data_IF_219171911815
#
_entry.id   IF_219171911815
#
_cell.length_a   1.000
_cell.length_b   1.000
_cell.length_c   1.000
_cell.angle_alpha   90.00
_cell.angle_beta   90.00
_cell.angle_gamma   90.00
#
_symmetry.space_group_name_H-M   'P 1'
#
loop_
_entity.id
_entity.type
_entity.pdbx_description
1 polymer ?
#
# COMPACT_ATOMS: atom_id res chain seq x y z
N UNK A 1 -43.96 41.88 11.07
CA UNK A 1 -45.13 40.45 11.30
C UNK A 1 -43.36 39.56 11.51
N UNK A 2 -43.19 38.59 12.41
CA UNK A 2 -42.22 37.18 12.66
C UNK A 2 -40.78 38.04 12.83
N UNK A 3 -39.81 38.40 13.63
CA UNK A 3 -39.31 37.67 15.00
C UNK A 3 -38.03 36.62 14.87
N UNK A 4 -37.26 37.98 15.40
CA UNK A 4 -36.12 36.91 15.75
C UNK A 4 -36.11 36.06 17.09
N UNK A 5 -35.07 35.27 17.10
CA UNK A 5 -35.09 34.53 18.43
C UNK A 5 -33.29 33.80 18.22
N UNK A 6 -32.16 34.19 18.87
CA UNK A 6 -31.40 33.36 19.21
C UNK A 6 -31.32 32.36 20.71
N UNK A 7 -30.94 31.45 20.67
CA UNK A 7 -30.65 30.63 21.54
C UNK A 7 -30.05 31.04 22.37
N UNK A 8 -30.52 30.49 23.87
CA UNK A 8 -29.75 31.21 24.85
C UNK A 8 -28.61 29.27 25.40
N UNK A 9 -27.58 29.89 26.50
CA UNK A 9 -27.13 28.88 27.31
C UNK A 9 -27.06 29.90 28.82
N UNK A 10 -27.12 29.27 29.88
CA UNK A 10 -27.64 29.53 31.03
C UNK A 10 -26.51 29.65 32.00
N UNK A 11 -26.18 31.07 32.32
CA UNK A 11 -24.95 30.86 33.81
C UNK A 11 -25.80 30.89 34.94
N UNK A 12 -25.64 29.61 35.93
CA UNK A 12 -26.03 30.60 37.17
C UNK A 12 -24.50 30.65 37.64
N UNK A 13 -24.58 32.04 38.56
CA UNK A 13 -23.70 32.14 39.17
C UNK A 13 -24.55 32.37 40.79
N UNK A 14 -24.26 31.69 41.48
CA UNK A 14 -24.57 32.55 43.13
C UNK A 14 -22.66 32.47 43.76
N UNK A 15 -22.73 33.45 43.85
CA UNK A 15 -23.48 35.28 44.75
C UNK A 15 -23.20 34.27 46.22
N UNK A 16 -22.18 34.80 47.03
CA UNK A 16 -21.81 36.57 47.04
C UNK A 16 -20.81 37.16 48.06
N UNK A 17 -20.02 37.99 48.71
CA UNK A 17 -19.69 38.72 49.35
C UNK A 17 -19.06 38.58 50.61
N UNK A 18 -17.86 39.14 51.68
CA UNK A 18 -18.20 40.51 51.45
C UNK A 18 -16.28 41.30 51.91
N UNK A 19 -15.86 42.14 51.48
CA UNK A 19 -14.74 42.74 52.26
C UNK A 19 -13.74 42.58 53.47
N UNK A 20 -12.57 43.14 52.87
CA UNK A 20 -11.58 43.10 54.63
C UNK A 20 -10.34 43.32 54.46
N UNK A 21 -9.28 44.34 53.61
CA UNK A 21 -7.84 44.61 53.61
C UNK A 21 -7.44 45.19 55.38
N UNK A 22 -6.63 44.21 55.07
CA UNK A 22 -5.69 44.84 56.58
C UNK A 22 -4.04 43.75 55.82
N UNK A 23 -3.30 45.16 56.05
CA UNK A 23 -1.63 44.94 56.20
C UNK A 23 -1.20 44.69 57.50
N UNK A 24 -0.42 43.63 57.90
CA UNK A 24 0.63 44.02 58.34
C UNK A 24 0.99 42.66 59.61
N UNK A 25 2.16 42.54 59.71
CA UNK A 25 3.05 42.19 60.98
C UNK A 25 3.86 41.16 60.87
N UNK A 26 5.26 40.79 60.78
CA UNK A 26 6.19 39.37 61.55
C UNK A 26 5.60 38.96 62.64
N UNK A 27 5.69 37.81 63.19
CA UNK A 27 5.76 37.05 64.44
C UNK A 27 6.60 35.77 64.22
N UNK A 28 7.81 35.64 64.53
CA UNK A 28 8.35 34.35 64.56
C UNK A 28 8.26 33.68 66.25
N UNK A 29 7.80 32.70 66.13
CA UNK A 29 8.58 31.61 67.35
C UNK A 29 9.09 30.39 66.71
N UNK A 30 10.47 30.28 66.90
CA UNK A 30 10.98 29.10 67.83
C UNK A 30 10.05 27.31 67.68
N UNK A 31 11.03 26.97 66.81
CA UNK A 31 11.37 25.23 66.46
C UNK A 31 12.22 25.32 67.54
N UNK A 32 11.53 24.12 68.66
CA UNK A 32 12.54 22.60 69.35
C UNK A 32 12.90 21.30 68.58
N UNK A 33 14.08 21.19 68.35
CA UNK A 33 14.67 20.01 67.76
C UNK A 33 14.23 18.46 69.36
N UNK A 34 14.62 17.53 68.49
CA UNK A 34 14.75 16.17 67.83
C UNK A 34 14.02 14.99 68.22
N UNK A 35 13.99 13.64 68.06
CA UNK A 35 15.65 13.96 67.08
C UNK A 35 15.32 12.75 65.82
N UNK A 36 16.19 12.18 64.70
CA UNK A 36 16.41 11.53 64.15
C UNK A 36 16.16 10.38 64.29
N UNK A 37 15.36 9.66 63.37
CA UNK A 37 15.08 8.51 63.13
C UNK A 37 16.15 8.24 61.98
N UNK A 38 16.53 6.41 61.97
CA UNK A 38 17.41 5.65 61.08
C UNK A 38 16.86 5.82 59.64
N UNK A 39 18.15 5.74 58.91
CA UNK A 39 18.01 5.81 57.43
C UNK A 39 17.72 3.92 57.11
N UNK A 40 16.28 3.91 56.95
CA UNK A 40 15.97 2.58 56.20
C UNK A 40 16.32 2.37 54.64
N UNK A 41 17.53 2.16 54.28
CA UNK A 41 17.87 1.88 53.13
C UNK A 41 16.59 1.12 52.12
N UNK A 42 15.74 1.96 51.47
CA UNK A 42 15.15 0.72 50.67
C UNK A 42 15.82 0.17 49.66
N UNK A 43 15.82 -0.72 50.24
CA UNK A 43 16.33 -1.77 49.07
C UNK A 43 15.13 -2.06 48.28
N UNK A 44 15.32 -1.49 47.11
CA UNK A 44 14.61 -1.66 45.23
C UNK A 44 14.81 -3.18 45.12
N UNK A 45 13.57 -4.01 46.33
CA UNK A 45 13.27 -5.34 45.86
C UNK A 45 12.54 -5.84 44.61
N UNK A 46 13.52 -5.07 42.87
CA UNK A 46 12.74 -5.72 42.23
C UNK A 46 11.71 -6.65 41.81
N UNK A 47 10.88 -6.95 41.91
CA UNK A 47 9.83 -8.03 41.72
C UNK A 47 10.30 -9.18 41.15
N UNK A 48 10.48 -10.25 41.31
CA UNK A 48 11.30 -11.18 40.26
C UNK A 48 10.84 -11.26 38.89
N UNK A 49 11.55 -11.05 37.81
CA UNK A 49 10.87 -11.20 36.72
C UNK A 49 9.60 -12.25 36.47
N UNK A 50 8.56 -12.07 35.53
CA UNK A 50 7.69 -12.98 35.84
C UNK A 50 8.12 -14.22 34.70
N UNK A 51 9.33 -14.19 33.84
CA UNK A 51 10.25 -14.96 32.87
C UNK A 51 11.22 -15.62 33.49
N UNK A 52 11.77 -15.27 35.00
CA UNK A 52 12.85 -15.40 35.79
C UNK A 52 13.02 -17.12 35.61
N UNK A 53 14.21 -17.71 35.35
CA UNK A 53 13.94 -19.30 35.17
C UNK A 53 14.19 -20.09 33.90
N UNK A 54 13.47 -19.09 32.96
CA UNK A 54 12.96 -19.69 31.58
C UNK A 54 14.74 -19.90 31.17
N UNK A 55 14.84 -20.80 30.33
CA UNK A 55 15.93 -20.48 29.41
C UNK A 55 15.96 -19.58 28.08
N UNK A 56 17.36 -18.75 28.17
CA UNK A 56 17.38 -17.80 27.00
C UNK A 56 17.40 -17.73 25.73
N UNK A 57 16.89 -17.48 25.02
CA UNK A 57 17.04 -17.28 23.10
C UNK A 57 17.78 -15.98 23.15
N UNK A 58 18.80 -15.97 21.96
CA UNK A 58 19.19 -14.81 21.69
C UNK A 58 18.86 -14.49 19.95
N UNK A 59 18.06 -12.80 19.54
CA UNK A 59 18.14 -12.99 18.33
C UNK A 59 18.94 -13.34 17.40
N UNK A 60 18.91 -13.54 16.19
CA UNK A 60 19.76 -13.86 15.17
C UNK A 60 20.87 -15.17 15.52
N UNK A 61 20.37 -16.39 16.86
CA UNK A 61 21.03 -17.14 16.70
C UNK A 61 19.75 -18.33 16.74
N UNK A 62 20.48 -19.66 16.07
CA UNK A 62 19.26 -20.68 16.16
C UNK A 62 19.39 -21.56 17.04
N UNK A 63 18.51 -21.52 18.05
CA UNK A 63 17.91 -22.69 19.15
C UNK A 63 17.41 -23.55 18.69
N UNK A 64 17.68 -24.82 19.61
CA UNK A 64 16.52 -26.04 19.05
C UNK A 64 16.76 -27.08 20.04
N UNK A 65 15.24 -27.28 20.22
CA UNK A 65 14.83 -28.06 21.10
C UNK A 65 13.44 -29.49 20.82
N UNK A 66 12.86 -29.67 21.67
CA UNK A 66 12.24 -30.93 21.53
C UNK A 66 10.51 -30.84 22.31
N UNK A 67 9.74 -30.88 21.70
CA UNK A 67 8.14 -31.05 22.87
C UNK A 67 7.97 -32.40 22.92
N UNK A 68 7.75 -33.28 24.10
CA UNK A 68 7.98 -34.60 24.20
C UNK A 68 6.78 -34.50 25.24
N UNK A 69 5.98 -35.99 25.27
CA UNK A 69 5.24 -35.86 26.67
C UNK A 69 5.63 -35.51 28.34
N UNK A 70 6.75 -35.05 28.00
CA UNK A 70 6.91 -34.38 29.80
C UNK A 70 7.13 -33.33 29.90
N UNK A 71 7.16 -32.43 28.70
CA UNK A 71 6.98 -31.17 28.60
C UNK A 71 5.54 -30.26 29.33
N UNK A 72 5.64 -28.84 29.33
CA UNK A 72 4.63 -28.38 29.60
C UNK A 72 3.24 -28.59 29.13
N UNK A 73 1.61 -29.03 29.68
CA UNK A 73 0.76 -29.31 29.10
C UNK A 73 0.03 -28.79 29.12
N UNK A 74 -0.91 -27.82 27.89
CA UNK A 74 -1.48 -26.92 27.52
C UNK A 74 -2.61 -27.48 28.30
N UNK A 75 -3.57 -27.23 29.21
CA UNK A 75 -4.99 -27.06 29.48
C UNK A 75 -5.85 -27.40 28.78
N UNK A 76 -6.43 -25.94 27.69
CA UNK A 76 -7.25 -25.75 26.74
C UNK A 76 -7.53 -26.53 25.72
N UNK A 77 -6.47 -27.41 25.00
CA UNK A 77 -6.34 -27.94 24.24
C UNK A 77 -5.08 -29.58 23.98
N UNK A 78 -4.72 -29.49 25.01
CA UNK A 78 -4.28 -31.26 25.42
C UNK A 78 -2.73 -31.21 24.30
N UNK A 79 -2.44 -30.02 24.03
CA UNK A 79 -0.84 -29.61 22.90
C UNK A 79 -0.08 -29.38 24.55
N UNK A 80 1.28 -29.42 23.85
CA UNK A 80 2.13 -29.44 24.45
C UNK A 80 3.88 -28.68 24.39
N UNK A 81 3.73 -27.50 25.45
CA UNK A 81 4.90 -26.44 24.57
C UNK A 81 5.96 -27.11 26.07
N UNK A 82 7.13 -25.63 25.17
CA UNK A 82 8.10 -25.16 26.05
C UNK A 82 8.43 -23.17 25.83
N UNK A 83 8.80 -23.43 26.71
CA UNK A 83 9.30 -21.34 27.13
C UNK A 83 10.86 -21.07 27.03
N UNK A 84 11.06 -20.03 26.65
CA UNK A 84 11.95 -19.32 26.26
C UNK A 84 11.80 -17.89 26.58
N UNK A 85 12.65 -16.91 26.85
CA UNK A 85 12.91 -15.61 27.21
C UNK A 85 13.70 -15.03 26.15
N UNK A 86 13.72 -14.06 25.37
CA UNK A 86 13.95 -13.68 24.48
C UNK A 86 14.43 -12.06 24.22
N UNK A 87 15.61 -11.65 24.34
CA UNK A 87 15.30 -9.73 25.09
C UNK A 87 15.41 -8.95 23.02
N UNK A 88 14.70 -8.20 23.33
CA UNK A 88 14.09 -7.55 22.14
C UNK A 88 14.25 -5.89 22.24
N UNK A 89 14.78 -5.28 21.27
CA UNK A 89 14.72 -3.87 21.23
C UNK A 89 13.39 -3.07 20.79
N UNK A 90 13.23 -1.91 21.20
CA UNK A 90 12.35 -0.89 20.87
C UNK A 90 12.22 -0.98 18.83
N UNK A 91 11.48 -0.69 18.66
CA UNK A 91 10.86 -0.43 16.87
C UNK A 91 11.41 -1.71 16.55
N UNK A 92 12.57 -2.74 16.74
CA UNK A 92 12.58 -3.68 16.19
C UNK A 92 11.40 -4.40 15.45
N UNK A 93 11.36 -4.69 14.01
CA UNK A 93 10.56 -5.59 13.43
C UNK A 93 11.37 -7.14 13.76
N UNK A 94 10.97 -8.29 14.42
CA UNK A 94 11.55 -9.41 14.31
C UNK A 94 10.78 -10.56 13.86
N UNK A 95 11.44 -11.02 13.25
CA UNK A 95 10.99 -12.61 12.33
C UNK A 95 11.69 -13.87 13.45
N UNK A 96 9.84 -14.44 13.71
CA UNK A 96 10.80 -15.88 14.32
C UNK A 96 10.07 -16.70 13.46
N UNK A 97 10.65 -17.70 12.94
CA UNK A 97 10.21 -18.99 12.37
C UNK A 97 10.90 -20.18 13.05
N UNK A 98 9.59 -21.18 13.02
CA UNK A 98 9.50 -22.48 13.74
C UNK A 98 9.65 -23.67 12.91
N UNK A 99 10.63 -24.01 12.72
CA UNK A 99 11.55 -25.31 11.75
C UNK A 99 11.35 -26.47 12.40
N UNK A 100 11.55 -27.48 11.65
CA UNK A 100 11.65 -28.94 12.18
C UNK A 100 10.22 -30.15 12.06
N UNK A 101 10.60 -31.04 13.24
CA UNK A 101 9.41 -32.17 12.60
C UNK A 101 8.21 -32.30 13.47
N UNK A 102 8.00 -30.92 14.51
CA UNK A 102 7.54 -30.70 15.41
C UNK A 102 6.69 -29.53 14.46
N UNK A 103 5.23 -30.33 14.48
CA UNK A 103 4.02 -29.67 13.94
C UNK A 103 3.71 -28.81 14.74
N UNK A 104 3.16 -27.47 14.93
CA UNK A 104 3.41 -26.18 15.62
C UNK A 104 3.26 -25.05 15.24
N UNK A 105 3.18 -23.79 16.11
CA UNK A 105 3.43 -22.69 16.30
C UNK A 105 4.47 -21.94 17.40
N UNK A 106 4.95 -21.29 16.96
CA UNK A 106 5.62 -20.02 17.75
C UNK A 106 4.44 -19.08 18.13
N UNK A 107 4.49 -19.13 19.69
CA UNK A 107 4.02 -17.26 20.24
C UNK A 107 4.68 -16.77 21.08
N UNK A 108 4.28 -15.54 20.50
CA UNK A 108 5.13 -14.43 21.43
C UNK A 108 4.20 -13.44 22.48
N UNK A 109 4.89 -13.52 23.57
CA UNK A 109 4.31 -12.62 25.06
C UNK A 109 4.78 -11.59 25.21
N UNK A 110 4.87 -10.69 26.10
CA UNK A 110 4.86 -9.08 26.52
C UNK A 110 5.62 -10.03 28.27
N UNK A 111 6.21 -8.68 28.54
CA UNK A 111 6.65 -9.17 30.35
C UNK A 111 5.33 -9.25 31.22
N UNK A 112 3.75 -8.55 30.55
CA UNK A 112 2.76 -8.84 31.42
C UNK A 112 2.13 -9.97 31.10
N UNK A 113 2.72 -11.11 30.63
CA UNK A 113 1.98 -12.61 29.82
C UNK A 113 0.79 -11.95 28.44
N UNK A 114 1.63 -11.23 28.43
CA UNK A 114 -0.27 -10.81 27.12
C UNK A 114 0.17 -11.45 26.23
N UNK A 115 -0.85 -12.49 25.21
CA UNK A 115 -0.09 -12.53 23.54
C UNK A 115 -0.18 -11.14 22.93
N UNK A 116 0.86 -11.39 22.11
CA UNK A 116 1.29 -10.57 21.26
C UNK A 116 0.86 -11.23 19.58
N UNK A 117 1.75 -12.64 19.25
CA UNK A 117 1.22 -13.23 18.44
C UNK A 117 1.23 -14.71 17.98
N UNK A 118 1.03 -15.68 17.51
CA UNK A 118 1.07 -16.63 17.32
C UNK A 118 1.27 -17.45 15.66
N UNK A 119 2.04 -17.73 15.27
CA UNK A 119 2.06 -18.33 14.07
C UNK A 119 3.32 -19.53 13.72
N UNK A 120 3.37 -20.18 12.41
CA UNK A 120 4.65 -21.00 12.43
C UNK A 120 5.89 -20.13 11.79
N UNK A 121 5.57 -18.90 11.21
CA UNK A 121 6.67 -17.77 10.97
C UNK A 121 5.59 -16.88 11.24
N UNK A 122 5.69 -16.08 12.56
CA UNK A 122 5.52 -14.66 13.07
C UNK A 122 6.41 -13.26 12.87
N UNK A 123 5.79 -12.50 13.07
CA UNK A 123 6.35 -11.22 12.82
C UNK A 123 5.85 -10.06 13.70
N UNK A 124 6.40 -9.96 14.11
CA UNK A 124 5.94 -8.84 15.67
C UNK A 124 7.36 -7.38 15.38
N UNK A 125 6.33 -6.63 15.21
CA UNK A 125 6.74 -5.13 16.17
C UNK A 125 7.06 -5.35 17.44
N UNK A 126 7.71 -4.27 17.90
CA UNK A 126 8.52 -4.07 18.99
C UNK A 126 7.76 -3.25 19.93
N UNK A 127 7.02 -2.71 20.60
CA UNK A 127 6.50 -1.58 21.32
C UNK A 127 7.40 -1.11 22.13
N UNK A 128 8.16 -1.70 22.61
CA UNK A 128 8.95 -1.48 23.99
C UNK A 128 10.52 -2.58 24.15
N UNK A 129 11.12 -1.83 24.52
CA UNK A 129 12.14 -2.81 25.04
C UNK A 129 12.36 -3.52 26.22
N UNK A 130 12.56 -4.76 25.97
CA UNK A 130 12.19 -5.72 27.37
C UNK A 130 12.91 -7.62 26.82
N UNK A 131 12.58 -8.20 28.17
CA UNK A 131 12.47 -9.39 27.58
C UNK A 131 11.29 -9.60 27.27
N UNK A 132 10.95 -10.74 26.45
CA UNK A 132 9.83 -11.51 25.93
C UNK A 132 9.78 -12.91 26.14
N UNK A 133 8.32 -13.41 26.62
CA UNK A 133 8.49 -14.92 26.46
C UNK A 133 8.26 -15.59 24.88
N UNK A 134 9.15 -16.22 24.37
CA UNK A 134 8.47 -17.35 23.19
C UNK A 134 8.49 -18.59 23.88
N UNK A 135 7.04 -19.18 23.17
CA UNK A 135 6.40 -20.59 23.52
C UNK A 135 6.69 -21.24 22.09
N UNK A 136 7.04 -22.20 22.19
CA UNK A 136 7.18 -23.53 21.00
C UNK A 136 5.65 -24.22 21.08
N UNK A 137 4.66 -24.56 20.74
CA UNK A 137 3.64 -25.14 21.05
C UNK A 137 3.00 -25.87 20.33
N UNK A 138 3.01 -27.28 20.34
CA UNK A 138 2.42 -28.51 19.18
C UNK A 138 1.23 -27.91 18.89
N UNK A 139 0.61 -28.30 17.83
CA UNK A 139 -0.14 -28.18 17.06
C UNK A 139 -1.47 -29.02 17.95
N UNK A 140 -1.67 -30.23 18.76
CA UNK A 140 -2.51 -31.01 18.94
C UNK A 140 -1.78 -31.75 19.86
N UNK A 141 -2.60 -32.64 20.75
CA UNK A 141 -2.34 -33.59 22.24
C UNK A 141 -1.11 -34.48 21.53
N UNK A 142 -1.27 -34.65 20.22
CA UNK A 142 -0.14 -35.62 20.04
C UNK A 142 1.17 -34.92 19.38
N UNK A 143 0.82 -33.81 18.82
CA UNK A 143 2.16 -32.73 18.46
C UNK A 143 3.35 -32.82 19.10
N UNK A 144 4.52 -33.94 18.85
CA UNK A 144 5.70 -33.93 20.02
C UNK A 144 6.36 -33.99 18.32
N UNK A 145 7.45 -33.56 19.04
CA UNK A 145 9.09 -33.73 18.27
C UNK A 145 10.00 -32.55 18.22
N UNK A 146 11.48 -32.89 17.80
CA UNK A 146 12.44 -31.64 17.76
C UNK A 146 11.66 -30.67 16.90
N UNK A 147 12.63 -29.58 17.14
CA UNK A 147 12.54 -28.20 16.65
C UNK A 147 13.49 -26.85 16.43
N UNK A 148 13.32 -26.06 15.57
CA UNK A 148 14.30 -25.18 15.78
C UNK A 148 13.88 -23.80 15.38
N UNK A 149 14.32 -23.08 16.27
CA UNK A 149 13.37 -21.71 16.32
C UNK A 149 15.18 -20.85 15.48
N UNK A 150 14.52 -20.19 14.52
CA UNK A 150 15.19 -19.14 13.70
C UNK A 150 14.75 -17.82 13.87
N UNK A 151 15.32 -16.84 14.78
CA UNK A 151 14.77 -15.39 14.87
C UNK A 151 15.91 -14.47 14.25
N UNK A 152 15.58 -13.13 13.55
CA UNK A 152 16.04 -12.11 12.73
C UNK A 152 15.12 -10.98 13.21
N UNK A 153 16.27 -9.88 13.06
CA UNK A 153 15.45 -8.88 12.74
C UNK A 153 15.32 -8.57 11.43
N UNK A 154 14.10 -7.68 11.04
CA UNK A 154 13.79 -7.53 9.65
C UNK A 154 14.25 -6.35 9.63
N UNK A 155 15.31 -5.33 8.18
CA UNK A 155 15.48 -4.46 7.82
C UNK A 155 14.45 -3.84 7.16
N UNK A 156 13.25 -2.93 7.69
CA UNK A 156 12.82 -2.30 6.30
C UNK A 156 13.37 -0.79 6.53
N UNK A 157 12.52 -0.40 4.86
CA UNK A 157 12.47 0.34 4.73
C UNK A 157 11.94 1.79 5.23
N UNK A 158 12.30 3.10 5.58
CA UNK A 158 11.73 4.12 6.19
C UNK A 158 11.59 5.39 5.17
N UNK A 159 11.77 4.91 3.90
CA UNK A 159 11.53 5.85 2.42
C UNK A 159 10.67 5.84 1.92
N UNK A 160 10.05 7.26 2.04
CA UNK A 160 8.35 7.29 1.34
C UNK A 160 8.87 7.43 -0.64
N UNK A 161 9.88 7.23 -1.17
CA UNK A 161 10.27 7.62 -2.70
C UNK A 161 10.80 5.84 -2.79
N UNK A 162 9.85 5.39 -4.07
CA UNK A 162 9.92 4.22 -4.54
C UNK A 162 11.14 4.63 -5.90
N UNK A 163 12.18 3.68 -5.83
CA UNK A 163 13.57 3.73 -6.39
C UNK A 163 13.10 2.81 -7.74
N UNK A 164 13.29 2.64 -9.04
CA UNK A 164 13.25 1.85 -10.31
C UNK A 164 14.26 0.48 -9.72
N UNK A 165 14.21 -0.81 -10.27
CA UNK A 165 14.51 -1.49 -9.99
C UNK A 165 15.07 -2.11 -8.84
N UNK A 166 14.78 -1.25 -7.65
CA UNK A 166 15.08 -1.44 -6.42
C UNK A 166 13.76 -1.74 -5.04
N UNK A 167 13.66 -3.11 -5.01
CA UNK A 167 12.62 -3.52 -4.02
C UNK A 167 12.59 -3.20 -2.64
N UNK A 168 11.59 -2.65 -1.96
CA UNK A 168 11.31 -2.08 -1.08
C UNK A 168 10.39 -2.81 -0.33
N UNK A 169 11.26 -3.18 1.23
CA UNK A 169 10.40 -3.85 2.14
C UNK A 169 9.75 -3.17 3.00
N UNK A 170 8.51 -3.01 3.27
CA UNK A 170 8.13 -2.37 4.66
C UNK A 170 6.77 -2.60 5.36
N UNK A 171 6.43 -2.15 5.87
CA UNK A 171 5.48 -2.41 7.37
C UNK A 171 4.10 -1.86 7.29
N UNK A 172 3.19 -2.66 7.18
CA UNK A 172 1.98 -1.63 7.65
C UNK A 172 1.20 -1.80 8.38
N UNK A 173 1.03 -0.89 9.60
CA UNK A 173 0.53 -0.83 10.91
C UNK A 173 -0.98 -0.01 11.25
N UNK A 174 -1.16 1.39 9.61
CA UNK A 174 -2.61 1.86 9.24
C UNK A 174 -2.79 1.60 8.28
N UNK A 175 -4.19 2.06 7.65
CA UNK A 175 -4.85 1.85 6.99
C UNK A 175 -4.43 2.11 5.53
N UNK A 176 -2.92 3.17 4.95
CA UNK A 176 -2.25 2.85 3.98
C UNK A 176 -0.97 3.05 4.69
N UNK A 177 0.06 2.87 3.15
CA UNK A 177 1.22 4.09 3.56
C UNK A 177 1.15 4.68 2.10
N UNK A 178 2.14 6.14 1.72
CA UNK A 178 2.21 6.36 0.80
C UNK A 178 3.54 6.57 0.13
N UNK A 179 3.96 6.33 -1.52
CA UNK A 179 5.15 6.66 -1.76
C UNK A 179 5.09 7.70 -2.53
N UNK A 180 6.24 7.97 -2.87
CA UNK A 180 6.53 9.17 -4.22
C UNK A 180 7.46 8.36 -5.33
N UNK A 181 7.36 8.41 -6.61
CA UNK A 181 8.52 8.78 -7.57
C UNK A 181 8.48 9.02 -8.98
N UNK A 182 9.04 9.68 -9.47
CA UNK A 182 9.79 9.88 -10.98
C UNK A 182 9.53 8.83 -12.20
N UNK A 183 8.76 9.02 -13.03
CA UNK A 183 8.97 8.84 -13.89
C UNK A 183 9.77 9.82 -15.59
N UNK A 184 10.73 9.73 -15.74
CA UNK A 184 11.66 10.22 -16.78
C UNK A 184 11.46 10.23 -18.07
N UNK A 185 11.13 8.87 -18.23
CA UNK A 185 10.96 8.15 -19.96
C UNK A 185 9.66 7.80 -19.92
N UNK A 186 8.67 7.84 -20.70
CA UNK A 186 7.81 7.74 -21.26
C UNK A 186 7.88 6.03 -21.77
N UNK A 187 7.07 5.34 -20.97
CA UNK A 187 7.22 3.72 -21.05
C UNK A 187 5.88 2.81 -20.58
N UNK A 188 6.31 1.44 -20.43
CA UNK A 188 5.68 0.26 -19.93
C UNK A 188 6.38 0.32 -18.40
N UNK A 189 5.07 0.63 -17.15
CA UNK A 189 5.79 0.51 -15.40
C UNK A 189 4.82 -0.88 -14.99
N UNK A 190 5.79 -1.76 -14.43
CA UNK A 190 4.96 -2.66 -13.11
C UNK A 190 5.64 -2.63 -12.15
N UNK A 191 4.22 -2.23 -11.31
CA UNK A 191 4.19 -1.93 -10.02
C UNK A 191 3.85 -2.83 -9.64
N UNK A 192 4.34 -3.80 -8.72
CA UNK A 192 4.32 -4.60 -7.23
C UNK A 192 3.86 -4.74 -5.54
N UNK A 193 2.67 -4.87 -5.49
CA UNK A 193 2.64 -5.08 -4.09
C UNK A 193 2.53 -6.50 -3.73
N UNK A 194 3.72 -7.25 -2.88
CA UNK A 194 3.47 -8.19 -1.87
C UNK A 194 3.36 -8.54 -0.81
N UNK A 195 2.15 -9.32 -0.44
CA UNK A 195 2.16 -9.46 1.22
C UNK A 195 1.84 -11.13 1.38
N UNK A 196 2.31 -11.45 2.17
CA UNK A 196 1.45 -12.90 2.97
C UNK A 196 0.75 -12.53 4.14
N UNK A 197 0.57 -11.21 4.59
CA UNK A 197 -0.03 -11.56 6.00
C UNK A 197 -1.39 -10.64 5.64
N UNK A 198 -1.70 -10.06 4.39
CA UNK A 198 -2.89 -9.53 4.18
C UNK A 198 -3.00 -9.42 2.61
N UNK A 199 -4.13 -8.67 1.95
CA UNK A 199 -4.82 -9.05 1.06
C UNK A 199 -4.10 -7.42 0.35
N UNK A 200 -3.71 -7.31 -0.82
CA UNK A 200 -2.36 -6.23 -0.78
C UNK A 200 -3.41 -5.14 -1.94
N UNK A 201 -3.64 -4.06 -2.24
CA UNK A 201 -3.96 -3.11 -2.62
C UNK A 201 -3.68 -2.07 -3.23
N UNK A 202 -3.01 -1.48 -4.42
CA UNK A 202 -2.40 -0.16 -5.03
C UNK A 202 -3.16 0.63 -5.17
N UNK A 203 -3.02 1.84 -5.06
CA UNK A 203 -3.85 3.33 -5.43
C UNK A 203 -2.50 3.84 -6.14
N UNK A 204 -2.94 3.71 -7.68
CA UNK A 204 -1.57 4.70 -8.36
C UNK A 204 -1.84 6.30 -8.72
N UNK A 205 -2.15 7.03 -8.31
CA UNK A 205 -2.11 8.39 -8.66
C UNK A 205 -1.23 9.32 -9.73
N UNK A 206 -1.31 10.42 -10.59
CA UNK A 206 -0.20 10.84 -11.13
C UNK A 206 -0.80 12.27 -11.96
N UNK A 207 0.09 12.47 -13.24
CA UNK A 207 -0.40 13.74 -13.54
C UNK A 207 -1.30 13.83 -14.23
N UNK A 208 -1.81 14.87 -14.37
CA UNK A 208 -3.23 14.91 -15.22
C UNK A 208 -4.61 14.47 -15.00
N UNK A 209 -4.68 14.11 -13.92
CA UNK A 209 -5.67 13.15 -13.63
C UNK A 209 -5.79 11.67 -13.59
N UNK A 210 -4.22 11.42 -13.81
CA UNK A 210 -4.06 10.08 -14.14
C UNK A 210 -4.57 9.02 -12.64
N UNK A 211 -5.21 7.91 -13.02
CA UNK A 211 -5.57 7.15 -11.71
C UNK A 211 -5.65 5.90 -12.30
N UNK A 212 -5.18 5.11 -11.37
CA UNK A 212 -5.33 3.26 -11.59
C UNK A 212 -5.84 2.69 -9.74
N UNK A 213 -6.07 1.99 -10.06
CA UNK A 213 -5.98 0.74 -8.32
C UNK A 213 -5.80 -0.69 -8.74
N UNK A 214 -5.58 -1.42 -7.89
CA UNK A 214 -5.17 -2.78 -8.61
C UNK A 214 -5.57 -3.23 -7.12
N UNK A 215 -5.93 -4.79 -6.96
CA UNK A 215 -5.88 -5.79 -5.47
C UNK A 215 -5.22 -7.17 -5.44
N UNK A 216 -5.41 -7.88 -7.00
CA UNK A 216 -5.16 -9.34 -6.73
C UNK A 216 -4.75 -9.63 -8.61
N UNK A 217 -3.97 -8.70 -9.28
CA UNK A 217 -3.40 -9.00 -10.28
C UNK A 217 -2.06 -9.31 -10.79
N UNK A 218 -1.37 -9.28 -9.28
CA UNK A 218 0.04 -10.53 -9.38
C UNK A 218 -0.04 -11.62 -8.97
N UNK A 219 -1.47 -12.17 -8.74
CA UNK A 219 -1.18 -14.02 -8.17
C UNK A 219 -1.12 -13.60 -6.86
N UNK A 220 -2.43 -14.82 -6.26
CA UNK A 220 -2.65 -14.73 -4.66
C UNK A 220 -3.83 -13.57 -4.62
N UNK A 221 -3.14 -12.92 -3.63
CA UNK A 221 -3.46 -11.98 -2.93
C UNK A 221 -2.82 -10.61 -3.20
N UNK A 222 -2.10 -10.53 -4.18
CA UNK A 222 -0.94 -9.55 -4.12
C UNK A 222 -1.45 -8.50 -5.66
N UNK A 223 -0.94 -7.24 -5.25
CA UNK A 223 -1.55 -6.62 -6.46
C UNK A 223 -0.80 -6.13 -7.41
N UNK A 224 -1.00 -5.70 -8.94
CA UNK A 224 -0.29 -5.25 -9.64
C UNK A 224 -0.72 -3.92 -10.95
N UNK A 225 -0.16 -3.14 -10.53
CA UNK A 225 -0.77 -2.03 -11.84
C UNK A 225 0.49 -2.21 -12.96
N UNK A 226 0.39 -2.88 -14.07
CA UNK A 226 0.77 -2.85 -15.01
C UNK A 226 0.26 -1.48 -16.30
N UNK A 227 0.82 -0.46 -16.24
CA UNK A 227 0.58 0.45 -17.17
C UNK A 227 1.60 0.80 -17.82
N UNK A 228 0.98 2.21 -19.44
CA UNK A 228 1.69 3.44 -19.66
C UNK A 228 1.50 4.15 -19.29
N UNK A 229 2.62 5.06 -18.31
CA UNK A 229 3.67 5.86 -17.48
C UNK A 229 4.02 7.12 -18.32
N UNK A 230 3.09 8.32 -18.36
CA UNK A 230 3.97 9.43 -18.76
C UNK A 230 5.11 10.09 -18.18
N UNK A 231 6.11 10.95 -18.43
CA UNK A 231 6.74 11.68 -17.68
C UNK A 231 6.43 12.34 -16.80
N UNK A 232 6.68 12.42 -15.59
CA UNK A 232 6.22 13.28 -14.00
C UNK A 232 6.07 12.53 -12.89
N UNK A 233 5.67 12.94 -12.00
CA UNK A 233 5.72 12.70 -10.50
C UNK A 233 4.67 11.32 -10.00
N UNK A 234 4.73 10.40 -9.45
CA UNK A 234 3.21 10.00 -9.13
C UNK A 234 3.35 9.44 -7.80
N UNK A 235 2.17 9.35 -6.76
CA UNK A 235 1.55 9.45 -6.09
C UNK A 235 0.84 7.61 -5.56
N UNK A 236 1.92 6.25 -5.13
CA UNK A 236 1.36 5.57 -5.16
C UNK A 236 1.06 5.02 -3.76
N UNK A 237 -0.35 4.43 -3.02
CA UNK A 237 -0.81 4.61 -2.27
C UNK A 237 -0.57 3.09 -1.79
N UNK A 238 -0.31 2.23 -0.96
CA UNK A 238 -0.08 1.01 -0.66
C UNK A 238 -0.79 0.49 0.27
N UNK A 239 -2.32 -0.63 0.70
CA UNK A 239 -2.72 -0.55 1.58
C UNK A 239 -3.19 -1.98 1.59
N UNK A 240 -4.16 -2.69 2.59
CA UNK A 240 -4.75 -3.88 2.56
C UNK A 240 -6.50 -3.50 2.22
N UNK A 241 -6.65 -4.45 1.21
CA UNK A 241 -7.88 -4.10 0.45
C UNK A 241 -9.03 -4.10 1.30
N UNK A 242 -9.20 -4.26 2.51
CA UNK A 242 -10.00 -4.18 3.35
C UNK A 242 -9.97 -3.06 4.43
N UNK A 243 -8.39 -2.61 4.88
CA UNK A 243 -8.00 -1.42 5.52
C UNK A 243 -7.57 -1.71 6.58
N UNK A 244 -8.22 -3.50 7.48
CA UNK A 244 -7.46 -3.47 8.73
C UNK A 244 -6.09 -4.73 8.32
N UNK A 245 -5.60 -5.02 7.42
CA UNK A 245 -4.76 -5.67 7.39
C UNK A 245 -3.60 -4.75 8.14
N UNK A 246 -2.65 -6.01 8.48
CA UNK A 246 -1.35 -5.60 9.16
C UNK A 246 0.19 -6.42 8.81
N UNK A 247 0.96 -6.22 8.37
CA UNK A 247 1.70 -7.11 7.65
C UNK A 247 3.02 -5.99 7.42
N UNK A 248 4.07 -6.98 7.15
CA UNK A 248 5.26 -6.73 6.26
C UNK A 248 4.33 -6.72 4.50
N UNK A 249 4.93 -6.05 3.51
CA UNK A 249 5.14 -6.21 2.62
C UNK A 249 5.98 -5.67 1.63
N UNK A 250 6.49 -5.94 0.23
CA UNK A 250 7.46 -6.18 -0.56
C UNK A 250 6.52 -4.91 -1.67
N UNK A 251 7.25 -3.80 -1.98
CA UNK A 251 7.13 -2.93 -3.30
C UNK A 251 8.34 -3.21 -4.70
N UNK A 252 7.98 -3.30 -5.74
CA UNK A 252 8.77 -3.35 -6.45
C UNK A 252 8.19 -2.27 -7.80
N UNK A 253 9.12 -1.69 -8.55
CA UNK A 253 8.64 -0.38 -9.57
C UNK A 253 9.96 -0.97 -10.44
N UNK A 254 9.05 -1.34 -11.89
CA UNK A 254 10.04 -1.97 -12.74
C UNK A 254 9.36 -1.41 -13.71
N UNK A 255 10.48 -0.85 -15.11
CA UNK A 255 10.29 -0.63 -16.43
C UNK A 255 9.75 -1.55 -17.31
N UNK A 256 9.14 -2.39 -17.53
CA UNK A 256 8.43 -3.07 -18.80
C UNK A 256 9.27 -2.97 -20.56
N UNK A 257 10.30 -3.77 -20.21
CA UNK A 257 10.47 -3.69 -21.62
C UNK A 257 9.78 -4.34 -23.01
N UNK A 258 9.50 -3.47 -23.84
CA UNK A 258 8.90 -3.79 -25.01
C UNK A 258 9.76 -4.36 -26.31
N UNK A 259 9.30 -5.02 -26.76
CA UNK A 259 9.86 -5.75 -28.27
C UNK A 259 10.56 -4.38 -28.97
N UNK A 260 11.79 -4.61 -28.91
CA UNK A 260 12.98 -3.22 -29.41
C UNK A 260 12.38 -2.25 -30.50
N UNK A 261 11.55 -2.74 -31.08
CA UNK A 261 10.51 -1.81 -32.46
C UNK A 261 9.65 -0.56 -32.02
N UNK A 262 8.95 -1.34 -30.92
CA UNK A 262 7.74 -1.17 -30.37
C UNK A 262 7.73 0.42 -29.71
N UNK A 263 8.13 1.31 -29.82
CA UNK A 263 7.32 2.43 -29.18
C UNK A 263 6.15 3.36 -28.90
N UNK A 264 5.35 3.04 -28.03
CA UNK A 264 4.28 3.96 -27.18
C UNK A 264 4.26 4.83 -27.41
N UNK A 265 3.11 5.55 -28.15
CA UNK A 265 2.53 7.08 -27.88
C UNK A 265 1.13 7.01 -27.74
N UNK A 266 0.73 7.11 -26.29
CA UNK A 266 -0.68 7.59 -25.74
C UNK A 266 -1.69 8.78 -25.92
N UNK A 267 -0.77 9.98 -26.20
CA UNK A 267 -0.99 11.47 -26.50
C UNK A 267 -0.53 12.04 -27.61
N UNK A 268 -1.08 12.91 -28.24
CA UNK A 268 -0.16 13.99 -28.84
C UNK A 268 -0.74 13.89 -30.54
N UNK A 269 0.32 14.60 -31.27
CA UNK A 269 0.04 14.73 -32.91
C UNK A 269 -0.07 13.49 -33.48
N UNK A 270 -1.48 13.31 -34.64
CA UNK A 270 -0.91 11.94 -35.40
C UNK A 270 -0.89 12.61 -37.32
N UNK A 271 0.44 12.49 -37.38
CA UNK A 271 0.61 12.79 -38.27
C UNK A 271 -0.21 12.05 -39.55
N UNK A 272 -0.56 12.67 -40.54
CA UNK A 272 -0.80 12.17 -42.21
C UNK A 272 0.02 10.45 -42.63
N UNK A 273 0.47 9.43 -42.80
CA UNK A 273 0.58 8.52 -43.28
C UNK A 273 1.54 7.74 -42.19
N UNK A 274 1.38 8.24 -41.08
CA UNK A 274 1.85 7.72 -39.75
C UNK A 274 0.53 6.40 -39.25
N UNK A 275 1.71 5.35 -38.33
CA UNK A 275 0.83 3.90 -37.63
C UNK A 275 1.49 4.16 -36.23
N UNK A 276 1.06 4.41 -34.86
CA UNK A 276 1.85 4.26 -33.86
C UNK A 276 1.10 3.33 -33.12
N UNK A 277 2.11 2.73 -31.70
CA UNK A 277 1.51 1.73 -30.90
C UNK A 277 1.10 2.54 -29.47
N UNK A 278 -0.09 2.36 -29.34
CA UNK A 278 -0.48 2.58 -28.03
C UNK A 278 -1.14 1.75 -27.02
N UNK A 279 -1.05 2.08 -26.10
CA UNK A 279 -1.69 0.72 -24.66
C UNK A 279 -3.12 1.75 -23.81
N UNK A 280 -4.07 1.17 -23.94
CA UNK A 280 -5.13 1.35 -23.88
C UNK A 280 -5.27 0.93 -22.17
N UNK A 281 -6.17 0.94 -21.47
CA UNK A 281 -5.93 0.93 -19.87
C UNK A 281 -7.69 1.27 -18.92
N UNK A 282 -8.39 1.06 -19.97
CA UNK A 282 -9.81 2.01 -19.06
C UNK A 282 -10.31 3.13 -19.64
N UNK A 283 -9.29 3.78 -19.90
CA UNK A 283 -9.52 5.34 -20.20
C UNK A 283 -9.11 5.98 -21.60
N UNK A 284 -10.24 6.74 -22.14
CA UNK A 284 -9.76 6.89 -23.20
C UNK A 284 -8.56 8.26 -23.56
N UNK A 285 -8.20 7.21 -24.67
CA UNK A 285 -6.97 7.91 -24.96
C UNK A 285 -7.24 8.98 -26.43
N UNK A 286 -6.69 10.39 -26.35
CA UNK A 286 -6.74 11.51 -27.02
C UNK A 286 -5.56 12.10 -27.77
N UNK A 287 -5.80 11.93 -28.92
CA UNK A 287 -4.71 12.79 -30.42
C UNK A 287 -5.48 13.74 -31.17
N UNK A 288 -4.35 14.56 -31.69
CA UNK A 288 -4.95 15.79 -32.59
C UNK A 288 -4.32 15.49 -34.20
N UNK A 289 -5.48 15.44 -34.61
CA UNK A 289 -5.44 15.60 -36.20
C UNK A 289 -5.34 16.69 -37.02
N UNK A 290 -4.52 17.58 -37.26
CA UNK A 290 -4.59 19.06 -37.93
C UNK A 290 -3.93 18.41 -39.61
N UNK A 291 -5.38 19.13 -40.85
CA UNK A 291 -5.46 19.10 -42.00
C UNK A 291 -5.32 20.03 -42.25
N UNK A 292 -4.66 20.48 -43.46
CA UNK A 292 -4.22 22.03 -43.97
C UNK A 292 -5.19 22.19 -45.18
N UNK A 293 -5.38 21.07 -45.72
CA UNK A 293 -6.51 20.91 -47.22
C UNK A 293 -7.34 19.94 -47.07
N UNK A 294 -8.23 20.16 -47.77
CA UNK A 294 -9.77 19.01 -47.95
C UNK A 294 -8.81 17.72 -48.05
N UNK A 295 -8.99 16.20 -47.36
CA UNK A 295 -8.25 15.30 -47.47
C UNK A 295 -9.78 13.80 -46.89
N UNK A 296 -9.90 13.18 -47.85
CA UNK A 296 -10.33 11.89 -47.53
C UNK A 296 -9.15 11.41 -46.33
N UNK A 297 -9.66 10.97 -45.17
CA UNK A 297 -9.12 10.70 -44.05
C UNK A 297 -9.91 8.94 -44.00
N UNK A 298 -8.76 8.26 -43.65
CA UNK A 298 -9.10 7.03 -43.11
C UNK A 298 -8.58 6.37 -41.76
N UNK A 299 -8.66 6.68 -40.74
CA UNK A 299 -8.29 6.66 -39.71
C UNK A 299 -8.64 4.44 -38.74
N UNK A 300 -7.46 3.37 -38.91
CA UNK A 300 -7.77 2.48 -38.69
C UNK A 300 -6.89 2.17 -36.80
N UNK A 301 -8.29 1.65 -36.76
CA UNK A 301 -7.27 1.22 -34.70
C UNK A 301 -7.62 -0.09 -34.92
N UNK A 302 -6.32 -1.11 -34.17
CA UNK A 302 -6.42 -2.24 -34.27
C UNK A 302 -5.74 -3.16 -33.40
N UNK A 303 -6.77 -4.06 -32.42
CA UNK A 303 -5.94 -4.62 -31.30
C UNK A 303 -6.55 -6.26 -30.98
N UNK A 304 -5.59 -7.27 -31.00
CA UNK A 304 -5.37 -8.50 -30.40
C UNK A 304 -6.04 -8.16 -28.88
N UNK A 305 -5.69 -7.21 -28.11
CA UNK A 305 -6.11 -7.59 -26.57
C UNK A 305 -7.84 -7.33 -26.56
N UNK A 306 -7.96 -6.34 -27.27
CA UNK A 306 -9.76 -5.70 -26.59
C UNK A 306 -10.41 -5.12 -28.07
N UNK A 307 -11.48 -5.04 -27.62
CA UNK A 307 -12.50 -4.46 -28.66
C UNK A 307 -12.37 -3.36 -28.97
N UNK A 308 -11.97 -2.92 -30.00
CA UNK A 308 -11.73 -0.77 -30.09
C UNK A 308 -12.80 0.01 -30.64
N UNK A 309 -12.65 1.22 -30.13
CA UNK A 309 -14.02 2.15 -30.52
C UNK A 309 -12.94 3.59 -30.81
N UNK A 310 -13.41 4.13 -31.89
CA UNK A 310 -12.56 5.17 -32.62
C UNK A 310 -13.94 6.50 -32.33
N UNK A 311 -13.19 7.45 -31.92
CA UNK A 311 -14.42 8.88 -32.48
C UNK A 311 -13.52 9.75 -33.14
N UNK A 312 -14.12 10.42 -33.72
CA UNK A 312 -13.15 11.74 -34.54
C UNK A 312 -14.19 13.21 -33.91
N UNK A 313 -14.15 14.12 -33.75
CA UNK A 313 -14.84 15.23 -33.40
C UNK A 313 -13.95 16.46 -33.41
N UNK A 314 -14.68 17.50 -34.34
CA UNK A 314 -14.05 18.32 -34.56
C UNK A 314 -14.52 19.70 -36.06
N UNK A 315 -14.77 20.67 -36.03
CA UNK A 315 -15.51 21.38 -37.18
C UNK A 315 -16.77 21.59 -37.80
N UNK A 316 -17.62 20.89 -36.42
CA UNK A 316 -19.05 20.11 -36.96
C UNK A 316 -19.13 18.83 -37.26
N UNK A 317 -18.27 18.55 -37.13
CA UNK A 317 -17.74 16.92 -37.55
C UNK A 317 -18.03 15.68 -36.42
N UNK A 318 -18.80 14.54 -36.02
CA UNK A 318 -19.16 13.69 -34.84
C UNK A 318 -19.21 12.57 -35.90
N UNK A 319 -18.05 11.82 -35.87
CA UNK A 319 -18.11 10.49 -36.26
C UNK A 319 -17.65 9.10 -35.25
N UNK A 320 -17.86 8.30 -35.11
CA UNK A 320 -17.28 7.21 -34.37
C UNK A 320 -17.64 5.83 -35.25
N UNK A 321 -16.64 5.01 -34.47
CA UNK A 321 -17.03 3.10 -35.26
C UNK A 321 -16.22 2.72 -34.12
N UNK A 322 -16.64 1.35 -34.21
CA UNK A 322 -16.10 -0.25 -33.40
C UNK A 322 -15.78 -1.38 -33.99
N UNK A 323 -16.26 -1.53 -35.29
CA UNK A 323 -15.94 -2.86 -35.53
C UNK A 323 -15.78 -2.22 -37.45
N UNK A 324 -15.79 -1.24 -37.93
CA UNK A 324 -15.87 -1.34 -39.27
C UNK A 324 -14.71 -1.63 -40.50
N UNK A 325 -13.12 -1.77 -39.55
CA UNK A 325 -12.03 -2.41 -40.01
C UNK A 325 -12.17 -4.22 -40.30
N UNK A 326 -13.51 -4.75 -39.31
CA UNK A 326 -13.80 -6.21 -39.53
C UNK A 326 -13.28 -6.90 -38.13
N UNK A 327 -13.70 -8.08 -37.40
CA UNK A 327 -13.77 -8.02 -36.26
C UNK A 327 -14.18 -7.01 -35.08
N UNK A 328 -12.86 -6.69 -34.62
CA UNK A 328 -13.10 -6.06 -33.25
C UNK A 328 -12.66 -4.81 -33.70
N UNK A 329 -11.98 -4.55 -34.37
CA UNK A 329 -11.50 -3.29 -35.13
C UNK A 329 -12.31 -2.10 -35.87
N UNK A 330 -11.85 -0.86 -35.14
CA UNK A 330 -12.66 0.50 -36.15
C UNK A 330 -12.12 0.59 -36.64
N UNK A 331 -12.45 1.26 -37.87
CA UNK A 331 -12.35 2.22 -39.30
C UNK A 331 -13.38 3.66 -39.23
N UNK A 332 -12.82 4.31 -39.44
CA UNK A 332 -13.46 5.74 -39.49
C UNK A 332 -12.85 5.89 -41.23
N UNK A 333 -13.89 6.19 -41.98
CA UNK A 333 -13.76 6.81 -43.59
C UNK A 333 -14.38 7.93 -43.50
N UNK A 334 -13.58 9.35 -44.02
CA UNK A 334 -14.82 10.43 -44.16
C UNK A 334 -14.06 11.53 -45.00
N UNK A 335 -14.55 12.47 -45.55
CA UNK A 335 -14.04 13.75 -45.94
C UNK A 335 -14.06 14.89 -45.14
N UNK A 336 -12.76 15.36 -44.41
CA UNK A 336 -12.43 16.34 -43.55
C UNK A 336 -12.37 17.17 -44.17
N UNK A 337 -12.66 18.79 -43.95
CA UNK A 337 -12.40 19.67 -43.97
C UNK A 337 -11.17 20.15 -43.54
N UNK A 338 -10.37 21.26 -44.14
CA UNK A 338 -9.30 21.86 -43.46
C UNK A 338 -9.40 22.50 -41.76
N UNK A 339 -8.79 22.04 -40.88
CA UNK A 339 -8.50 22.27 -39.49
C UNK A 339 -7.81 21.42 -38.46
N UNK A 340 -8.33 21.48 -37.54
CA UNK A 340 -8.09 20.61 -36.34
C UNK A 340 -9.34 19.61 -35.62
N UNK A 341 -8.98 18.25 -35.37
CA UNK A 341 -10.01 16.82 -35.01
C UNK A 341 -9.20 16.68 -34.09
N UNK A 342 -10.26 16.22 -32.89
CA UNK A 342 -10.00 15.34 -31.82
C UNK A 342 -9.83 13.79 -31.78
N UNK A 343 -9.12 13.29 -31.96
CA UNK A 343 -9.30 11.64 -32.31
C UNK A 343 -8.95 11.06 -31.23
N UNK A 344 -10.53 10.01 -30.92
CA UNK A 344 -10.22 9.52 -29.46
C UNK A 344 -10.08 8.02 -29.82
N UNK A 345 -9.32 7.52 -29.07
CA UNK A 345 -9.05 6.28 -29.27
C UNK A 345 -9.46 4.99 -27.98
N UNK A 346 -10.27 4.27 -27.21
CA UNK A 346 -10.85 3.79 -26.38
C UNK A 346 -11.09 2.23 -26.97
N UNK A 347 -10.95 1.20 -25.71
CA UNK A 347 -12.20 0.25 -25.90
C UNK A 347 -13.71 0.63 -25.67
N UNK A 348 -14.36 -0.46 -26.41
CA UNK A 348 -15.82 -0.49 -26.34
C UNK A 348 -15.93 -0.50 -25.09
N UNK A 349 -15.42 -1.77 -24.05
CA UNK A 349 -15.42 -1.69 -22.21
C UNK A 349 -14.41 -0.62 -21.61
N UNK A 350 -14.85 -0.21 -21.34
CA UNK A 350 -13.53 0.44 -20.39
C UNK A 350 -13.17 -0.39 -19.12
N UNK A 351 -13.32 -1.95 -19.01
CA UNK A 351 -12.50 -2.62 -17.99
C UNK A 351 -11.49 -3.34 -19.11
N UNK A 352 -11.27 -3.10 -20.14
CA UNK A 352 -10.44 -3.82 -21.15
C UNK A 352 -8.88 -2.79 -21.55
N UNK A 353 -7.83 -3.78 -21.00
CA UNK A 353 -6.66 -3.27 -21.49
C UNK A 353 -5.86 -3.98 -22.45
N UNK A 354 -4.88 -3.35 -23.19
CA UNK A 354 -3.93 -4.14 -23.75
C UNK A 354 -3.26 -2.87 -25.25
N UNK A 355 -2.41 -3.78 -25.88
CA UNK A 355 -1.93 -2.74 -26.71
C UNK A 355 -2.67 -2.45 -28.35
N UNK A 356 -2.51 -1.87 -28.90
CA UNK A 356 -3.38 -1.27 -30.03
C UNK A 356 -2.53 -0.51 -31.39
N UNK A 357 -2.54 -0.72 -32.14
CA UNK A 357 -2.20 0.04 -33.05
C UNK A 357 -3.14 0.99 -33.86
N UNK A 358 -2.68 2.54 -34.03
CA UNK A 358 -3.58 3.57 -34.38
C UNK A 358 -2.90 3.93 -35.95
N UNK A 359 -3.58 3.92 -36.88
CA UNK A 359 -2.94 4.65 -38.34
C UNK A 359 -3.69 5.57 -38.83
N UNK A 360 -2.90 6.30 -39.28
CA UNK A 360 -3.65 7.88 -39.67
C UNK A 360 -3.43 7.48 -41.74
N UNK A 361 -4.12 7.63 -42.47
CA UNK A 361 -4.10 8.10 -43.46
C UNK A 361 -4.79 9.63 -44.10
N UNK A 362 -4.59 10.82 -45.00
CA UNK A 362 -4.57 11.25 -45.17
C UNK A 362 -4.33 12.07 -46.99
N UNK A 363 -5.42 11.79 -47.57
CA UNK A 363 -5.07 12.00 -49.35
C UNK A 363 -5.78 12.96 -49.52
N UNK A 364 -5.44 14.40 -50.38
CA UNK A 364 -5.97 15.33 -50.40
C UNK A 364 -7.10 15.14 -51.81
N UNK A 365 -8.26 15.88 -51.32
CA UNK A 365 -9.53 15.19 -52.33
C UNK A 365 -9.91 16.12 -52.66
N UNK A 366 -10.86 16.68 -53.94
CA UNK A 366 -11.37 17.85 -54.83
C UNK A 366 -12.90 17.05 -54.65
N UNK A 367 -13.69 17.88 -53.63
CA UNK A 367 -15.42 17.23 -53.25
C UNK A 367 -15.75 18.51 -51.89
N UNK A 368 -17.08 18.77 -52.59
CA UNK A 368 -17.60 18.89 -50.62
C UNK A 368 -18.16 18.02 -50.08
N UNK A 369 -17.65 17.82 -48.91
CA UNK A 369 -17.85 16.65 -47.55
C UNK A 369 -19.37 16.15 -48.25
N UNK A 370 -20.03 15.09 -47.72
CA UNK A 370 -21.18 14.47 -48.07
C UNK A 370 -21.51 14.52 -46.54
N UNK A 371 -22.06 15.66 -46.16
CA UNK A 371 -22.85 15.93 -45.38
C UNK A 371 -23.88 15.14 -44.84
#
# INVERSE_FOLDING_TARGET
MAKSSPFGYLLVAVGGGVIGFLAAQSITPNIPSEPAHESQTDQDTAEPSRLAGLERATLGERLRGEVTSESALNGNDGSRFERYVIALDEDDLVEVSLDGALQGVVAIYDDQLQLLDSAEVLRQRIDQSGDYMLVVSGADAQSYGPFTLESRRLELSDTDTLALDTPLDSWLQSDEREYTFTVEEAGMYDIDMRSDEFDAYLVLEGPNGYYREDDDSAGNLNARIADFLAPGEYQLTARSAYGDGEGVFTLALTPRELPSDTQLRNAGELTPGESLNGWYSGESLTYELTLDETSSVTLDMRSSDFDTYLEVEGNGVSLSDDDGAGGTDSRITEQLLPGTYTVTARGYSNTASGLFELSTRAEPSEGEPQL
#
